data_IF_206254343338
#
_entry.id   IF_206254343338
#
_cell.length_a   1.000
_cell.length_b   1.000
_cell.length_c   1.000
_cell.angle_alpha   90.00
_cell.angle_beta   90.00
_cell.angle_gamma   90.00
#
_symmetry.space_group_name_H-M   'P 1'
#
loop_
_entity.id
_entity.type
_entity.pdbx_description
1 polymer ?
#
# COMPACT_ATOMS: atom_id res chain seq x y z
N UNK A 1 -7.63 10.18 -21.57
CA UNK A 1 -6.61 10.07 -21.14
C UNK A 1 -6.71 9.92 -20.04
N UNK A 2 -6.51 8.44 -18.86
CA UNK A 2 -7.10 8.07 -17.66
C UNK A 2 -5.78 8.90 -16.98
N UNK A 3 -5.53 9.55 -16.17
CA UNK A 3 -4.66 9.95 -15.20
C UNK A 3 -3.70 9.24 -14.79
N UNK A 4 -2.61 9.89 -15.33
CA UNK A 4 -1.04 8.92 -14.10
C UNK A 4 -1.24 9.07 -13.31
N UNK A 5 -0.75 7.86 -12.32
CA UNK A 5 -0.42 6.99 -10.51
C UNK A 5 -0.04 8.61 -10.13
N UNK A 6 0.51 9.42 -10.55
CA UNK A 6 1.31 10.64 -10.03
C UNK A 6 -0.21 11.94 -9.96
N UNK A 7 -0.58 12.16 -10.83
CA UNK A 7 -1.82 12.32 -11.02
C UNK A 7 -2.88 12.16 -10.16
N UNK A 8 -3.37 11.07 -10.28
CA UNK A 8 -3.80 10.34 -9.19
C UNK A 8 -3.74 10.65 -7.92
N UNK A 9 -2.73 10.17 -7.39
CA UNK A 9 -2.12 10.89 -6.35
C UNK A 9 -1.80 12.16 -5.79
N UNK A 10 -1.86 13.06 -6.72
CA UNK A 10 -1.76 14.47 -6.01
C UNK A 10 -3.22 14.86 -6.30
N UNK A 11 -4.05 14.49 -7.06
CA UNK A 11 -5.16 14.96 -7.08
C UNK A 11 -6.37 14.63 -6.13
N UNK A 12 -5.88 13.28 -5.32
CA UNK A 12 -6.20 12.77 -4.24
C UNK A 12 -6.05 13.60 -2.36
N UNK A 13 -4.95 13.94 -2.63
CA UNK A 13 -3.70 14.23 -1.76
C UNK A 13 -4.09 16.13 -1.65
N UNK A 14 -5.03 16.86 -2.88
CA UNK A 14 -5.40 18.06 -2.89
C UNK A 14 -7.14 17.88 -2.22
N UNK A 15 -7.94 16.97 -2.54
CA UNK A 15 -9.26 16.67 -2.49
C UNK A 15 -9.48 16.22 -1.08
N UNK A 16 -8.70 15.51 -0.36
CA UNK A 16 -8.60 14.87 0.70
C UNK A 16 -7.26 14.89 1.66
N UNK A 17 -6.83 15.61 2.11
CA UNK A 17 -5.77 16.18 2.62
C UNK A 17 -5.07 15.13 3.90
N UNK A 18 -6.36 14.80 4.52
CA UNK A 18 -6.03 14.40 5.89
C UNK A 18 -6.07 12.40 5.53
N UNK A 19 -6.20 12.07 4.07
CA UNK A 19 -6.08 10.64 4.12
C UNK A 19 -4.81 10.00 3.17
N UNK A 20 -3.77 11.32 3.34
CA UNK A 20 -2.47 11.53 3.06
C UNK A 20 -2.02 10.67 4.27
N UNK A 21 -0.98 9.54 4.66
CA UNK A 21 -0.43 9.21 5.69
C UNK A 21 0.89 9.43 5.41
N UNK A 22 1.66 9.51 6.08
CA UNK A 22 3.34 9.96 6.43
C UNK A 22 4.03 8.24 6.86
N UNK A 23 4.91 7.86 6.19
CA UNK A 23 5.33 6.94 6.72
C UNK A 23 6.01 7.24 8.13
N UNK A 24 6.18 6.40 8.99
CA UNK A 24 6.90 6.68 10.74
C UNK A 24 8.22 7.28 10.73
N UNK A 25 8.79 6.54 10.14
CA UNK A 25 10.52 6.17 10.17
C UNK A 25 11.13 7.19 9.05
N UNK A 26 10.66 7.09 7.79
CA UNK A 26 11.12 7.61 6.77
C UNK A 26 10.26 8.64 6.18
N UNK A 27 9.31 9.16 6.31
CA UNK A 27 8.57 10.51 6.44
C UNK A 27 7.89 10.09 4.58
N UNK A 28 7.88 9.03 3.76
CA UNK A 28 6.86 8.93 2.74
C UNK A 28 5.80 9.64 2.45
N UNK A 29 5.03 9.74 1.52
CA UNK A 29 3.51 9.90 1.69
C UNK A 29 2.60 8.69 0.77
N UNK A 30 2.04 7.95 1.45
CA UNK A 30 1.34 7.23 1.03
C UNK A 30 -0.70 7.40 0.78
N UNK A 31 -0.98 6.66 -0.02
CA UNK A 31 -2.53 7.05 0.06
C UNK A 31 -3.04 5.70 0.41
N UNK A 32 -3.55 4.87 1.56
CA UNK A 32 -4.21 3.49 1.30
C UNK A 32 -5.59 3.65 0.55
N UNK A 33 -5.86 2.49 0.27
CA UNK A 33 -6.77 2.36 -0.44
C UNK A 33 -8.15 1.66 0.54
N UNK A 34 -7.92 1.03 1.20
CA UNK A 34 -8.19 -0.04 2.33
C UNK A 34 -7.76 0.17 3.39
N UNK A 35 -8.65 0.34 4.64
CA UNK A 35 -8.37 0.48 6.35
C UNK A 35 -7.04 -0.79 6.99
N UNK A 36 -6.10 -0.19 7.52
CA UNK A 36 -5.78 -0.96 8.20
C UNK A 36 -6.46 -1.32 10.06
N UNK A 37 -5.62 -2.48 10.49
CA UNK A 37 -6.28 -3.26 11.24
C UNK A 37 -6.31 -2.33 12.62
N UNK A 38 -5.70 -1.71 12.70
CA UNK A 38 -5.15 -0.66 13.73
C UNK A 38 -5.83 0.43 13.89
N UNK A 39 -6.85 0.48 13.21
CA UNK A 39 -7.84 1.82 12.68
C UNK A 39 -9.44 2.32 13.16
N UNK A 40 -9.07 1.66 14.70
CA UNK A 40 -10.71 1.12 15.07
C UNK A 40 -11.98 1.88 14.99
N UNK A 41 -11.48 3.09 15.13
CA UNK A 41 -12.83 4.37 14.55
C UNK A 41 -13.46 4.28 13.36
N UNK A 42 -12.22 3.85 11.91
CA UNK A 42 -12.73 3.93 11.01
C UNK A 42 -13.25 2.19 11.00
N UNK A 43 -12.62 1.43 11.52
CA UNK A 43 -13.39 -0.06 11.50
C UNK A 43 -15.05 0.07 11.89
N UNK A 44 -15.12 0.72 13.12
CA UNK A 44 -16.45 0.89 13.68
C UNK A 44 -17.55 1.60 12.76
N UNK A 45 -16.53 2.72 12.40
CA UNK A 45 -18.04 3.09 11.25
C UNK A 45 -18.00 2.34 9.90
N UNK A 46 -16.84 1.44 9.53
CA UNK A 46 -17.43 0.63 8.09
C UNK A 46 -18.07 -0.24 8.46
N UNK A 47 -18.08 -0.54 10.15
CA UNK A 47 -18.99 -2.36 10.18
C UNK A 47 -17.88 -3.49 10.32
N UNK A 48 -16.78 -2.90 10.54
CA UNK A 48 -16.09 -4.02 10.27
C UNK A 48 -15.29 -4.36 11.32
N UNK A 49 -14.72 -5.88 11.23
CA UNK A 49 -13.36 -6.43 12.38
C UNK A 49 -11.67 -5.94 11.95
N UNK A 50 -11.28 -6.18 12.63
CA UNK A 50 -9.84 -6.19 12.48
C UNK A 50 -9.00 -6.84 11.50
N UNK A 51 -10.06 -8.44 12.35
CA UNK A 51 -9.55 -9.29 10.77
C UNK A 51 -9.98 -9.48 9.74
N UNK A 52 -10.96 -8.40 9.27
CA UNK A 52 -11.70 -8.54 8.02
C UNK A 52 -10.11 -7.61 7.02
N UNK A 53 -9.50 -6.91 7.26
CA UNK A 53 -8.17 -5.69 6.93
C UNK A 53 -6.60 -6.85 6.09
N UNK A 54 -7.11 -8.10 5.50
CA UNK A 54 -6.70 -8.73 4.97
C UNK A 54 -6.13 -8.76 3.76
N UNK A 55 -6.03 -7.40 3.26
CA UNK A 55 -5.35 -6.67 1.43
C UNK A 55 -5.90 -5.29 2.19
N UNK A 56 -4.72 -4.56 1.72
CA UNK A 56 -4.53 -3.38 1.74
C UNK A 56 -3.34 -3.01 0.40
N UNK A 57 -4.29 -2.04 -0.35
CA UNK A 57 -3.82 -1.32 -1.53
C UNK A 57 -3.18 0.18 -1.20
N UNK A 58 -1.85 0.70 -1.56
CA UNK A 58 -1.40 2.28 -1.38
C UNK A 58 -1.25 3.00 -2.55
N UNK A 59 -1.56 3.86 -2.66
CA UNK A 59 -0.60 4.72 -3.76
C UNK A 59 0.74 5.44 -3.23
N UNK A 60 2.02 5.13 -3.10
CA UNK A 60 3.39 5.57 -2.40
C UNK A 60 4.00 6.44 -3.26
N UNK A 61 4.53 7.36 -3.05
CA UNK A 61 4.86 9.02 -3.44
C UNK A 61 6.16 8.46 -2.74
N UNK A 62 6.88 7.69 -4.11
CA UNK A 62 8.53 7.03 -3.76
C UNK A 62 9.76 8.17 -4.51
N UNK A 63 10.24 9.12 -3.98
CA UNK A 63 10.85 10.12 -5.45
C UNK A 63 10.01 10.65 -6.10
N UNK A 64 10.44 10.70 -7.54
CA UNK A 64 9.75 11.34 -8.69
C UNK A 64 8.60 10.62 -9.17
N UNK A 65 8.36 8.94 -8.34
CA UNK A 65 7.42 8.38 -9.28
C UNK A 65 6.46 7.94 -8.61
N UNK A 66 5.19 7.48 -8.48
CA UNK A 66 4.34 7.00 -7.63
C UNK A 66 3.96 6.03 -8.15
N UNK A 67 4.12 4.68 -6.92
CA UNK A 67 3.85 3.34 -7.09
C UNK A 67 3.04 3.01 -6.64
N UNK A 68 1.88 1.66 -6.88
CA UNK A 68 0.88 1.41 -6.20
C UNK A 68 1.71 -0.28 -5.64
N UNK A 69 1.76 -0.56 -4.70
CA UNK A 69 1.65 -1.35 -3.23
C UNK A 69 0.72 -1.83 -2.59
N UNK A 70 0.36 -3.78 -3.67
CA UNK A 70 -0.60 -4.48 -2.88
C UNK A 70 -0.13 -4.97 -1.37
N UNK A 71 -0.47 -5.21 -0.70
CA UNK A 71 0.00 -6.13 0.93
C UNK A 71 -0.99 -6.96 1.09
N UNK A 72 -0.95 -8.40 0.89
CA UNK A 72 -2.31 -9.21 1.56
C UNK A 72 -1.39 -10.24 2.68
N UNK A 73 -2.46 -10.79 3.42
CA UNK A 73 -2.46 -12.01 4.57
C UNK A 73 -2.05 -13.02 3.40
N UNK A 74 -1.15 -13.98 3.85
CA UNK A 74 -1.38 -15.22 3.25
C UNK A 74 -2.54 -16.06 2.97
N UNK A 75 -3.78 -15.94 4.08
CA UNK A 75 -4.96 -16.36 3.72
C UNK A 75 -6.05 -15.74 2.83
N UNK A 76 -5.29 -14.75 2.69
CA UNK A 76 -6.63 -14.06 1.70
C UNK A 76 -5.09 -14.07 -0.03
N UNK A 77 -4.27 -14.81 0.42
CA UNK A 77 -3.60 -14.30 -1.12
C UNK A 77 -4.31 -15.64 -1.89
N UNK A 78 -4.68 -15.84 -2.87
CA UNK A 78 -4.97 -16.87 -3.64
C UNK A 78 -3.65 -17.97 -4.37
N UNK A 79 -2.69 -17.49 -4.35
CA UNK A 79 -1.69 -18.07 -4.44
C UNK A 79 -0.30 -17.79 -2.87
N UNK A 80 -0.04 -19.82 -2.36
CA UNK A 80 0.66 -19.71 -1.34
C UNK A 80 1.83 -19.24 -1.32
N UNK A 81 2.57 -17.82 -2.00
CA UNK A 81 3.79 -17.52 -2.53
C UNK A 81 4.42 -16.07 -1.78
N UNK A 82 5.14 -16.10 -0.71
CA UNK A 82 5.89 -15.18 -0.30
C UNK A 82 6.75 -14.54 -1.68
N UNK A 83 6.07 -14.31 -2.65
CA UNK A 83 6.57 -13.27 -3.75
C UNK A 83 6.64 -11.75 -3.61
N UNK A 84 7.42 -11.22 -3.87
CA UNK A 84 7.49 -9.83 -3.87
C UNK A 84 7.86 -9.44 -5.71
N UNK A 85 6.84 -9.20 -6.56
CA UNK A 85 7.03 -9.22 -7.91
C UNK A 85 6.46 -7.44 -7.91
N UNK A 86 7.34 -7.21 -9.13
CA UNK A 86 7.01 -6.22 -9.53
C UNK A 86 6.63 -6.54 -10.78
N UNK A 87 5.44 -5.46 -11.18
CA UNK A 87 4.44 -5.93 -12.43
C UNK A 87 4.29 -4.56 -13.36
N UNK A 88 4.32 -4.37 -14.49
CA UNK A 88 4.09 -3.18 -15.21
C UNK A 88 2.18 -3.51 -15.58
N UNK A 89 1.77 -2.76 -15.57
CA UNK A 89 0.39 -3.37 -16.26
C UNK A 89 0.10 -2.17 -17.49
N UNK A 90 -0.92 -2.48 -18.13
CA UNK A 90 -1.03 -2.47 -19.42
C UNK A 90 -1.35 -0.82 -19.72
N UNK A 91 -1.14 0.56 -18.63
CA UNK A 91 -1.15 1.77 -18.67
C UNK A 91 0.66 2.21 -18.13
N UNK A 92 1.22 1.47 -17.95
CA UNK A 92 2.93 1.00 -17.85
C UNK A 92 3.15 1.83 -16.40
N UNK A 93 2.04 1.44 -15.55
CA UNK A 93 2.18 1.70 -13.71
C UNK A 93 2.85 0.86 -13.42
N UNK A 94 3.49 0.63 -11.86
CA UNK A 94 4.72 -0.80 -11.63
C UNK A 94 4.03 -0.52 -10.08
N UNK A 95 3.11 -2.18 -9.91
CA UNK A 95 2.56 -2.55 -9.25
C UNK A 95 3.98 -2.88 -8.47
N UNK A 96 3.57 -2.90 -6.99
CA UNK A 96 4.71 -3.64 -6.24
C UNK A 96 3.70 -4.76 -5.52
N UNK A 97 3.71 -6.18 -5.20
CA UNK A 97 2.85 -6.97 -4.64
C UNK A 97 3.68 -7.65 -3.40
N UNK A 98 3.20 -7.91 -2.50
CA UNK A 98 3.62 -8.80 -1.31
C UNK A 98 2.51 -9.61 -0.29
N UNK A 99 3.18 -10.69 0.22
CA UNK A 99 2.01 -11.37 0.73
C UNK A 99 3.22 -11.66 2.18
N UNK A 100 2.32 -11.53 3.57
CA UNK A 100 2.77 -11.77 4.65
C UNK A 100 2.29 -12.47 5.31
N UNK A 101 2.67 -13.18 6.57
CA UNK A 101 2.17 -14.17 7.01
C UNK A 101 1.57 -13.46 8.84
N UNK A 102 0.47 -12.96 8.50
CA UNK A 102 -0.07 -12.35 9.65
C UNK A 102 -1.82 -12.40 9.55
N UNK A 103 -2.84 -12.20 10.89
CA UNK A 103 -4.11 -12.51 10.31
C UNK A 103 -4.85 -11.54 10.34
N UNK A 104 -3.87 -10.51 9.50
CA UNK A 104 -4.53 -8.95 9.29
C UNK A 104 -3.69 -8.05 9.13
N UNK A 105 -3.30 -6.63 8.27
CA UNK A 105 -2.45 -5.83 8.20
C UNK A 105 -3.23 -4.71 9.04
N UNK A 106 -1.90 -4.43 9.63
CA UNK A 106 -1.60 -3.03 10.40
C UNK A 106 -0.89 -1.94 9.80
N UNK A 107 -1.23 -0.87 9.85
CA UNK A 107 -0.57 0.18 9.71
C UNK A 107 1.59 -0.08 9.94
N UNK A 108 1.97 -0.36 10.76
CA UNK A 108 3.45 -0.77 11.12
C UNK A 108 4.05 -1.70 9.97
N UNK A 109 2.89 -3.09 10.09
CA UNK A 109 3.51 -3.82 8.99
C UNK A 109 3.38 -3.74 7.67
N UNK A 110 2.02 -2.78 7.23
CA UNK A 110 2.41 -2.46 5.96
C UNK A 110 3.39 -1.56 5.92
N UNK A 111 4.09 -0.55 6.66
CA UNK A 111 5.00 0.32 6.87
C UNK A 111 6.76 -0.41 6.66
N UNK A 112 6.57 -1.60 7.20
CA UNK A 112 7.83 -2.55 7.15
C UNK A 112 7.67 -3.11 5.69
N UNK A 113 6.76 -3.38 5.83
CA UNK A 113 7.12 -4.14 3.73
C UNK A 113 7.39 -2.69 3.09
N UNK A 114 6.71 -1.41 2.78
CA UNK A 114 7.59 -0.19 2.12
C UNK A 114 9.00 -0.19 2.31
N UNK A 115 9.19 -0.18 3.53
CA UNK A 115 11.48 -0.29 3.80
C UNK A 115 11.81 -1.34 2.77
N UNK A 116 11.29 -2.49 3.04
CA UNK A 116 12.05 -3.98 2.57
C UNK A 116 11.95 -3.47 0.53
N UNK A 117 10.75 -2.91 0.72
CA UNK A 117 10.53 -2.46 -1.52
C UNK A 117 11.69 -1.58 -1.70
N UNK A 118 11.50 -0.32 -0.59
CA UNK A 118 12.61 0.74 -1.26
C UNK A 118 13.92 0.47 -0.81
N UNK A 119 14.41 -0.54 -0.32
CA UNK A 119 16.09 -1.20 -0.06
C UNK A 119 15.86 -1.85 -1.23
N UNK A 120 15.23 -2.50 -2.19
CA UNK A 120 15.37 -3.21 -3.04
C UNK A 120 14.81 -2.45 -4.73
N UNK A 121 14.02 -1.71 -4.08
CA UNK A 121 14.24 -0.43 -5.64
C UNK A 121 15.32 0.24 -5.60
N UNK A 122 16.40 0.29 -4.17
CA UNK A 122 17.72 1.17 -4.01
C UNK A 122 18.69 0.37 -4.58
N UNK A 123 18.48 -0.73 -4.83
CA UNK A 123 19.65 -1.76 -5.25
C UNK A 123 19.39 -2.18 -7.11
N UNK A 124 20.65 -1.54 -7.61
CA UNK A 124 20.92 -1.72 -8.65
C UNK A 124 20.79 -3.24 -9.26
N UNK A 125 19.77 -4.05 -10.15
CA UNK A 125 20.01 -5.12 -11.08
C UNK A 125 21.02 -5.70 -11.92
#
# INVERSE_FOLDING_TARGET
MNPTLLADFEQRARFAPDEVYRHQACGWRYIPVHPFADEAALLVQLGWQAAQCTAVDALWACGDEVLMLQVSTQAAAAQPVQHVQMQPDPQGHRYLISIVDAPCLTRPLFEAVMQDWAQRLSTPT
#
